data_IF_975531811283
#
_entry.id   IF_975531811283
#
_cell.length_a   1.000
_cell.length_b   1.000
_cell.length_c   1.000
_cell.angle_alpha   90.00
_cell.angle_beta   90.00
_cell.angle_gamma   90.00
#
_symmetry.space_group_name_H-M   'P 1'
#
loop_
_entity.id
_entity.type
_entity.pdbx_description
1 polymer ?
#
# COMPACT_ATOMS: atom_id res chain seq x y z
N UNK A 1 16.19 -25.09 -2.48
CA UNK A 1 16.76 -24.28 -2.96
C UNK A 1 16.41 -23.20 -1.17
N UNK A 2 17.99 -22.83 -0.85
CA UNK A 2 18.19 -22.28 0.38
C UNK A 2 18.56 -21.25 1.01
N UNK A 3 18.05 -20.09 1.57
CA UNK A 3 18.62 -18.75 2.08
C UNK A 3 19.90 -19.15 2.39
N UNK A 4 20.97 -18.60 2.21
CA UNK A 4 22.16 -18.55 2.13
C UNK A 4 22.38 -16.99 2.98
N UNK A 5 21.81 -15.77 2.25
CA UNK A 5 22.16 -14.47 3.33
C UNK A 5 21.09 -13.60 2.79
N UNK A 6 21.38 -12.38 3.27
CA UNK A 6 20.48 -11.43 3.78
C UNK A 6 21.23 -9.88 3.60
N UNK A 7 21.02 -9.20 1.82
CA UNK A 7 21.87 -8.17 2.06
C UNK A 7 21.04 -7.03 2.14
N UNK A 8 20.94 -5.41 2.54
CA UNK A 8 20.37 -4.50 2.57
C UNK A 8 21.13 -3.04 1.84
N UNK A 9 20.51 -2.06 1.67
CA UNK A 9 20.73 -1.12 1.02
C UNK A 9 19.68 -0.07 1.92
N UNK A 10 20.45 0.93 2.02
CA UNK A 10 19.83 2.18 2.67
C UNK A 10 19.52 3.37 0.88
N UNK A 11 18.20 3.92 0.72
CA UNK A 11 18.48 4.23 -1.06
C UNK A 11 17.87 5.17 -0.78
N UNK A 12 17.75 6.85 -1.43
CA UNK A 12 17.05 7.53 -1.13
C UNK A 12 17.20 8.48 -1.91
N UNK A 13 16.03 8.92 -2.46
CA UNK A 13 15.69 9.83 -3.73
C UNK A 13 15.23 11.40 -3.49
N UNK A 14 15.86 12.92 -3.94
CA UNK A 14 16.03 13.62 -3.53
C UNK A 14 14.13 14.75 -4.15
N UNK A 15 13.78 13.90 -3.62
CA UNK A 15 11.78 14.25 -4.14
C UNK A 15 11.69 15.59 -3.71
N UNK A 16 12.54 16.12 -2.26
CA UNK A 16 12.15 17.29 -1.63
C UNK A 16 12.19 18.18 -2.78
N UNK A 17 13.21 18.45 -3.70
CA UNK A 17 13.67 19.11 -4.53
C UNK A 17 12.72 19.77 -5.27
N UNK A 18 12.23 18.99 -6.00
CA UNK A 18 10.71 19.23 -6.98
C UNK A 18 9.03 19.30 -6.50
N UNK A 19 9.35 19.22 -4.84
CA UNK A 19 8.36 19.01 -4.08
C UNK A 19 7.15 17.62 -4.17
N UNK A 20 7.70 16.74 -4.75
CA UNK A 20 6.91 15.59 -5.30
C UNK A 20 6.65 15.05 -3.88
N UNK A 21 5.53 14.60 -3.51
CA UNK A 21 5.57 13.82 -2.11
C UNK A 21 5.18 14.58 -1.18
N UNK A 22 5.30 16.38 -0.97
CA UNK A 22 4.95 17.51 0.15
C UNK A 22 3.11 17.40 0.41
N UNK A 23 3.35 17.19 1.34
CA UNK A 23 1.81 17.50 2.36
C UNK A 23 1.99 18.17 3.79
N UNK A 24 1.23 18.43 4.04
CA UNK A 24 0.96 19.78 5.32
C UNK A 24 1.56 18.76 6.80
N UNK A 25 1.89 17.20 7.22
CA UNK A 25 3.21 17.32 8.00
C UNK A 25 4.53 16.84 7.59
N UNK A 26 4.16 16.59 6.29
CA UNK A 26 6.15 16.18 5.01
C UNK A 26 6.13 17.01 4.50
N UNK A 27 6.51 18.50 4.60
CA UNK A 27 7.07 19.49 3.66
C UNK A 27 8.03 19.17 2.97
N UNK A 28 9.17 18.73 3.28
CA UNK A 28 10.26 18.56 2.50
C UNK A 28 10.51 16.93 2.68
N UNK A 29 9.79 15.50 1.83
CA UNK A 29 10.04 14.21 1.58
C UNK A 29 11.56 13.74 0.65
N UNK A 30 12.01 12.99 1.56
CA UNK A 30 13.37 12.29 0.33
C UNK A 30 12.62 10.82 0.46
N UNK A 31 11.89 10.79 -0.58
CA UNK A 31 11.72 9.36 -0.61
C UNK A 31 12.88 8.26 -0.81
N UNK A 32 12.36 6.74 0.03
CA UNK A 32 13.86 6.56 0.32
C UNK A 32 13.05 4.96 0.47
N UNK A 33 14.10 3.79 0.11
CA UNK A 33 13.70 2.27 0.45
C UNK A 33 14.78 2.33 1.30
N UNK A 34 14.19 1.21 2.42
CA UNK A 34 14.96 0.29 2.97
C UNK A 34 14.94 -1.36 2.61
N UNK A 35 15.84 -1.48 1.58
CA UNK A 35 15.89 -2.46 0.90
C UNK A 35 16.74 -3.50 1.08
N UNK A 36 15.86 -4.77 1.08
CA UNK A 36 16.64 -6.14 1.27
C UNK A 36 16.77 -7.08 0.22
N UNK A 37 17.80 -7.98 -0.47
CA UNK A 37 17.85 -8.71 -1.10
C UNK A 37 18.11 -10.20 -0.01
N UNK A 38 17.25 -11.45 -0.40
CA UNK A 38 17.28 -12.37 0.38
C UNK A 38 18.33 -13.20 -0.94
N UNK A 39 19.57 -13.43 -0.46
CA UNK A 39 20.84 -14.33 -1.28
C UNK A 39 20.18 -15.87 -1.02
N UNK A 40 20.15 -16.68 -2.34
CA UNK A 40 20.30 -18.22 -2.24
C UNK A 40 21.09 -18.92 -2.73
N UNK A 41 21.29 -20.08 -2.77
CA UNK A 41 22.38 -21.35 -3.33
C UNK A 41 21.52 -21.42 -4.71
N UNK A 42 20.13 -21.38 -5.38
CA UNK A 42 19.92 -21.43 -6.22
C UNK A 42 19.88 -20.52 -7.55
N UNK A 43 19.43 -20.35 -8.67
CA UNK A 43 19.42 -19.11 -9.70
C UNK A 43 18.49 -18.09 -9.48
N UNK A 44 17.93 -17.98 -8.07
CA UNK A 44 17.09 -16.21 -7.70
C UNK A 44 17.40 -15.98 -6.38
N UNK A 45 17.48 -14.89 -6.31
CA UNK A 45 17.31 -13.36 -5.57
C UNK A 45 15.68 -12.98 -5.15
N UNK A 46 15.71 -13.09 -3.92
CA UNK A 46 14.59 -12.28 -3.37
C UNK A 46 14.56 -11.12 -3.23
N UNK A 47 13.72 -9.94 -3.89
CA UNK A 47 13.66 -8.65 -3.25
C UNK A 47 12.78 -8.42 -2.75
N UNK A 48 12.94 -7.11 -1.68
CA UNK A 48 11.74 -6.71 -0.96
C UNK A 48 12.41 -5.34 -0.52
N UNK A 49 11.45 -4.33 -0.02
CA UNK A 49 11.64 -3.05 0.21
C UNK A 49 10.44 -2.57 1.45
N UNK A 50 10.77 -1.81 2.27
CA UNK A 50 9.87 -0.75 3.15
C UNK A 50 10.46 0.81 2.40
N UNK A 51 9.44 0.99 2.25
CA UNK A 51 8.93 3.33 2.06
C UNK A 51 9.34 3.94 3.13
N UNK A 52 10.18 4.68 3.39
CA UNK A 52 10.18 5.63 4.42
C UNK A 52 10.41 7.25 3.60
N UNK A 53 10.41 8.26 4.03
CA UNK A 53 10.66 9.93 3.46
C UNK A 53 12.02 10.09 3.93
N UNK A 54 13.06 9.73 3.90
CA UNK A 54 14.54 10.38 4.36
C UNK A 54 14.88 9.61 5.42
N UNK A 55 15.13 10.83 6.48
CA UNK A 55 15.55 10.57 7.53
C UNK A 55 15.04 9.39 8.74
N UNK A 56 15.83 8.47 9.34
CA UNK A 56 15.78 7.23 10.03
C UNK A 56 15.46 5.99 8.92
N UNK A 57 15.53 6.44 7.86
CA UNK A 57 16.05 4.94 6.75
C UNK A 57 16.69 3.95 7.03
N UNK A 58 17.60 4.25 7.75
CA UNK A 58 18.91 3.68 8.08
C UNK A 58 18.55 2.91 9.19
N UNK A 59 17.62 3.63 10.55
CA UNK A 59 16.88 2.37 11.79
C UNK A 59 16.12 1.30 11.16
N UNK A 60 15.42 1.32 9.91
CA UNK A 60 14.55 0.19 9.68
C UNK A 60 15.54 -0.94 8.63
N UNK A 61 16.75 -0.22 8.41
CA UNK A 61 17.87 -0.89 7.64
C UNK A 61 18.34 -2.08 8.82
N UNK A 62 18.98 -1.53 9.79
CA UNK A 62 19.44 -2.26 11.35
C UNK A 62 18.56 -3.51 11.79
N UNK A 63 16.96 -2.53 11.60
CA UNK A 63 16.12 -3.79 12.04
C UNK A 63 15.42 -4.74 11.14
N UNK A 64 15.88 -4.49 9.68
CA UNK A 64 16.23 -5.59 8.64
C UNK A 64 17.39 -6.34 9.08
N UNK A 65 18.02 -6.15 8.76
CA UNK A 65 20.12 -7.11 9.40
C UNK A 65 19.41 -7.42 10.94
N UNK A 66 18.89 -6.69 11.73
CA UNK A 66 18.01 -8.08 12.97
C UNK A 66 17.48 -9.30 12.77
N UNK A 67 16.74 -8.87 11.45
CA UNK A 67 16.10 -10.23 11.23
C UNK A 67 16.58 -11.15 10.58
N UNK A 68 17.86 -11.54 10.30
CA UNK A 68 18.50 -11.86 9.40
C UNK A 68 18.23 -13.48 9.73
N UNK A 69 19.10 -13.46 11.31
CA UNK A 69 19.29 -14.71 12.10
C UNK A 69 17.69 -15.22 12.12
N UNK A 70 16.52 -15.18 11.45
CA UNK A 70 15.47 -15.75 11.38
C UNK A 70 15.19 -15.96 10.02
N UNK A 71 16.11 -15.94 8.81
CA UNK A 71 15.43 -15.84 7.66
C UNK A 71 16.33 -16.84 7.04
N UNK A 72 17.71 -16.38 7.04
CA UNK A 72 19.41 -17.03 6.53
C UNK A 72 18.99 -18.25 6.99
N UNK A 73 19.58 -19.66 6.04
CA UNK A 73 19.33 -20.68 6.15
C UNK A 73 17.98 -21.70 6.13
N UNK A 74 16.82 -20.95 5.89
CA UNK A 74 15.36 -21.28 5.40
C UNK A 74 15.81 -22.11 4.16
N UNK A 75 15.27 -23.50 3.91
CA UNK A 75 14.46 -23.88 2.69
C UNK A 75 13.69 -23.08 2.10
N UNK A 76 13.14 -22.84 0.81
CA UNK A 76 12.25 -21.87 0.26
C UNK A 76 11.16 -22.95 0.35
N UNK A 77 11.08 -24.06 -0.10
CA UNK A 77 9.62 -25.61 0.24
C UNK A 77 9.22 -24.95 1.96
N UNK A 78 10.18 -24.76 2.78
CA UNK A 78 9.59 -25.04 4.17
C UNK A 78 8.35 -23.54 4.24
N UNK A 79 9.06 -22.30 3.75
CA UNK A 79 8.20 -21.17 3.29
C UNK A 79 7.18 -21.59 2.82
N UNK A 80 7.13 -21.86 1.40
CA UNK A 80 6.13 -22.52 0.56
C UNK A 80 4.81 -23.30 1.30
N UNK A 81 4.83 -24.30 1.80
CA UNK A 81 4.68 -25.26 2.68
C UNK A 81 3.53 -24.81 3.46
N UNK A 82 4.34 -23.51 3.88
CA UNK A 82 3.00 -22.43 4.99
C UNK A 82 3.77 -21.28 5.33
N UNK A 83 3.03 -20.60 4.19
CA UNK A 83 3.91 -19.27 4.59
C UNK A 83 3.03 -18.16 5.97
N UNK A 84 1.96 -18.53 6.37
CA UNK A 84 1.68 -18.15 7.80
C UNK A 84 2.99 -18.55 9.09
N UNK A 85 3.13 -20.08 8.81
CA UNK A 85 3.62 -20.57 9.73
C UNK A 85 5.43 -19.47 10.07
N UNK A 86 6.14 -19.50 8.63
CA UNK A 86 7.31 -18.88 8.28
C UNK A 86 6.62 -16.77 8.79
N UNK A 87 5.41 -16.47 8.39
CA UNK A 87 5.32 -14.64 8.70
C UNK A 87 5.40 -15.14 10.72
N UNK A 88 4.92 -16.04 11.25
CA UNK A 88 4.51 -16.06 12.68
C UNK A 88 6.10 -16.60 13.14
N UNK A 89 7.02 -17.18 12.35
CA UNK A 89 8.45 -17.35 12.51
C UNK A 89 9.69 -16.23 12.78
N UNK A 90 8.89 -15.04 11.67
CA UNK A 90 9.54 -13.71 11.35
C UNK A 90 9.27 -12.84 12.76
N UNK A 91 7.73 -12.68 12.64
CA UNK A 91 7.24 -12.00 13.97
C UNK A 91 7.29 -12.42 15.24
N UNK A 92 7.96 -13.56 15.47
CA UNK A 92 7.88 -14.55 16.85
C UNK A 92 9.05 -14.23 17.90
N UNK A 93 9.93 -13.58 17.28
CA UNK A 93 11.08 -13.69 18.28
C UNK A 93 10.50 -12.51 19.53
N UNK A 94 11.53 -13.47 20.58
CA UNK A 94 10.83 -13.08 21.62
C UNK A 94 11.33 -12.18 22.59
N UNK A 95 12.63 -11.62 21.81
CA UNK A 95 13.30 -10.38 21.91
C UNK A 95 12.96 -9.53 21.56
N UNK A 96 12.87 -9.60 20.22
CA UNK A 96 12.52 -8.22 19.18
C UNK A 96 11.17 -8.20 19.71
N UNK A 97 10.54 -8.70 20.17
CA UNK A 97 8.45 -8.53 20.21
C UNK A 97 9.10 -7.21 21.42
N UNK A 98 10.14 -6.97 22.16
CA UNK A 98 9.83 -6.08 23.25
C UNK A 98 10.31 -4.37 22.43
N UNK A 99 10.90 -4.45 21.34
CA UNK A 99 10.80 -3.71 20.65
C UNK A 99 9.71 -3.06 19.22
N UNK A 100 9.08 -3.94 18.98
CA UNK A 100 7.72 -4.49 18.54
C UNK A 100 7.94 -4.60 16.79
N UNK A 101 7.71 -6.42 16.91
CA UNK A 101 7.69 -6.96 15.33
C UNK A 101 6.58 -6.83 15.14
N UNK A 102 5.51 -6.17 15.63
CA UNK A 102 3.97 -5.93 15.28
C UNK A 102 3.86 -4.25 14.97
N UNK A 103 4.81 -3.34 15.29
CA UNK A 103 4.68 -2.32 15.09
C UNK A 103 6.18 -1.41 14.61
N UNK A 104 6.19 -0.01 14.49
CA UNK A 104 7.40 0.46 14.26
C UNK A 104 8.13 -0.10 12.92
N UNK A 105 9.56 0.40 13.18
CA UNK A 105 10.81 0.06 12.52
C UNK A 105 10.57 -1.26 12.21
N UNK A 106 10.78 -1.95 13.52
CA UNK A 106 10.74 -3.80 12.99
C UNK A 106 9.59 -3.97 12.20
N UNK A 107 8.19 -3.80 12.23
CA UNK A 107 7.17 -4.42 11.26
C UNK A 107 7.20 -3.75 10.30
N UNK A 108 7.70 -2.77 9.84
CA UNK A 108 8.40 -2.10 8.22
C UNK A 108 9.33 -2.90 7.89
N UNK A 109 10.81 -3.19 8.48
CA UNK A 109 11.24 -4.23 8.37
C UNK A 109 10.91 -5.71 8.35
N UNK A 110 9.97 -6.42 8.91
CA UNK A 110 9.20 -7.54 8.56
C UNK A 110 8.16 -7.37 7.32
N UNK A 111 7.68 -6.64 6.41
CA UNK A 111 7.27 -6.28 5.62
C UNK A 111 8.10 -6.62 4.49
N UNK A 112 9.08 -5.65 4.44
CA UNK A 112 10.21 -5.72 3.15
C UNK A 112 10.87 -7.16 3.36
N UNK A 113 11.15 -8.20 4.06
CA UNK A 113 11.58 -9.45 4.56
C UNK A 113 10.97 -10.67 3.99
N UNK A 114 9.20 -10.50 4.45
CA UNK A 114 8.06 -11.03 4.20
C UNK A 114 8.08 -10.97 2.31
N UNK A 115 8.10 -9.88 2.02
CA UNK A 115 7.97 -9.46 0.40
C UNK A 115 8.79 -9.92 0.08
N UNK A 116 10.17 -9.87 0.72
CA UNK A 116 11.37 -10.41 -0.51
C UNK A 116 11.25 -12.22 -0.79
N UNK A 117 10.53 -12.82 0.30
CA UNK A 117 10.50 -14.38 0.50
C UNK A 117 8.77 -14.52 -0.28
N UNK A 118 8.27 -14.03 -1.24
CA UNK A 118 6.76 -13.63 -1.27
C UNK A 118 7.66 -13.65 -3.29
N UNK A 119 8.57 -12.53 -3.12
CA UNK A 119 9.32 -12.12 -4.79
C UNK A 119 9.42 -13.46 -5.26
N UNK A 120 10.72 -14.03 -4.10
CA UNK A 120 11.52 -15.55 -4.22
C UNK A 120 10.54 -16.31 -4.51
N UNK A 121 9.42 -17.03 -4.21
CA UNK A 121 8.82 -17.70 -4.40
C UNK A 121 8.10 -17.60 -6.05
N UNK A 122 7.98 -16.09 -6.12
CA UNK A 122 6.92 -16.17 -6.99
C UNK A 122 8.04 -16.42 -8.31
N UNK A 123 9.21 -16.11 -8.20
CA UNK A 123 10.60 -16.16 -9.44
C UNK A 123 10.73 -17.47 -9.83
N UNK A 124 10.73 -18.41 -8.39
CA UNK A 124 10.61 -19.60 -8.75
C UNK A 124 9.60 -20.92 -9.25
N UNK A 125 8.42 -20.05 -9.37
CA UNK A 125 7.04 -20.71 -9.44
C UNK A 125 6.82 -20.03 -11.08
N UNK A 126 7.81 -18.95 -11.91
CA UNK A 126 7.96 -18.36 -12.97
C UNK A 126 6.43 -17.42 -12.73
N UNK A 127 5.77 -17.03 -12.18
CA UNK A 127 4.81 -16.02 -11.88
C UNK A 127 5.17 -14.87 -11.18
N UNK A 128 4.32 -13.77 -11.55
CA UNK A 128 3.96 -13.03 -10.98
C UNK A 128 3.41 -13.15 -9.55
N UNK A 129 3.78 -11.84 -8.34
CA UNK A 129 2.59 -12.86 -7.15
C UNK A 129 1.48 -12.66 -7.33
N UNK A 130 0.85 -11.86 -7.81
CA UNK A 130 -0.39 -11.75 -8.08
C UNK A 130 -1.33 -13.00 -8.57
N UNK A 131 -0.37 -13.28 -9.76
CA UNK A 131 -1.25 -14.49 -10.53
C UNK A 131 -0.71 -15.67 -9.14
N UNK A 132 0.64 -15.88 -8.73
CA UNK A 132 0.39 -16.94 -8.19
C UNK A 132 -0.42 -16.94 -7.27
N UNK A 133 -0.36 -16.09 -6.28
CA UNK A 133 -1.13 -15.95 -4.94
C UNK A 133 -2.97 -16.11 -5.63
N UNK A 134 -3.25 -15.64 -6.85
CA UNK A 134 -4.86 -15.31 -7.36
C UNK A 134 -4.89 -17.05 -7.78
N UNK A 135 -4.18 -17.90 -8.11
CA UNK A 135 -4.46 -19.59 -8.32
C UNK A 135 -4.35 -20.34 -7.31
N UNK A 136 -4.27 -19.50 -6.58
CA UNK A 136 -3.79 -21.10 -4.77
C UNK A 136 -5.48 -21.48 -4.63
N UNK A 137 -5.39 -22.86 -4.17
CA UNK A 137 -6.69 -23.40 -3.93
C UNK A 137 -7.27 -22.30 -2.26
N UNK A 138 -8.87 -22.25 -1.92
CA UNK A 138 -8.56 -21.55 -0.71
C UNK A 138 -8.39 -21.99 0.65
N UNK A 139 -8.37 -23.47 0.61
CA UNK A 139 -7.27 -23.77 2.01
C UNK A 139 -6.20 -23.28 1.60
N UNK A 140 -4.91 -23.03 0.68
CA UNK A 140 -3.72 -22.51 0.97
C UNK A 140 -3.83 -21.22 1.28
N UNK A 141 -4.98 -20.31 0.27
CA UNK A 141 -4.97 -18.90 0.61
C UNK A 141 -5.25 -18.73 2.48
N UNK A 142 -6.32 -19.81 2.97
CA UNK A 142 -6.17 -20.04 4.48
C UNK A 142 -4.95 -19.80 5.52
N UNK A 143 -3.97 -20.31 4.69
CA UNK A 143 -2.86 -21.33 5.32
C UNK A 143 -1.50 -20.09 5.19
N UNK A 144 -2.07 -18.96 4.59
CA UNK A 144 -1.03 -17.53 4.63
C UNK A 144 -1.25 -16.33 5.74
N UNK A 145 -2.72 -16.83 6.10
CA UNK A 145 -2.83 -16.12 7.18
C UNK A 145 -2.83 -16.23 8.65
N UNK A 146 -2.01 -15.20 9.42
CA UNK A 146 -1.84 -15.57 11.13
C UNK A 146 -3.09 -14.91 11.68
N UNK A 147 -4.13 -15.91 11.92
CA UNK A 147 -5.28 -15.55 12.81
C UNK A 147 -5.42 -14.63 14.16
N UNK A 148 -3.87 -14.79 14.64
CA UNK A 148 -4.14 -14.62 16.00
C UNK A 148 -4.39 -13.25 15.91
N UNK A 149 -5.07 -12.69 17.47
CA UNK A 149 -5.39 -11.40 17.86
C UNK A 149 -7.06 -10.86 16.52
N UNK A 150 -7.65 -11.84 15.93
CA UNK A 150 -8.62 -10.92 14.68
C UNK A 150 -9.69 -12.15 15.07
N UNK A 151 -9.64 -13.17 15.71
CA UNK A 151 -10.72 -14.60 15.97
C UNK A 151 -11.98 -14.23 16.30
N UNK A 152 -12.20 -12.75 16.70
CA UNK A 152 -13.10 -11.98 17.40
C UNK A 152 -13.86 -11.26 15.92
N UNK A 153 -12.57 -10.65 14.96
CA UNK A 153 -13.64 -9.94 14.04
C UNK A 153 -13.44 -10.70 12.59
N UNK A 154 -13.04 -12.06 12.13
CA UNK A 154 -12.55 -12.81 11.19
C UNK A 154 -11.53 -14.48 11.55
N UNK A 155 -12.76 -15.40 11.63
CA UNK A 155 -12.08 -16.75 11.85
C UNK A 155 -11.40 -17.39 10.97
N UNK A 156 -11.14 -18.37 10.81
CA UNK A 156 -10.20 -19.27 10.00
C UNK A 156 -11.01 -19.69 8.84
N UNK A 157 -12.93 -20.46 9.29
CA UNK A 157 -13.55 -20.48 8.64
C UNK A 157 -14.51 -19.75 7.92
N UNK A 158 -14.49 -18.10 8.61
CA UNK A 158 -14.79 -17.23 7.54
C UNK A 158 -14.32 -16.98 6.41
N UNK A 159 -13.00 -16.71 6.70
CA UNK A 159 -11.70 -16.54 5.50
C UNK A 159 -12.15 -17.72 4.41
N UNK A 160 -11.98 -19.09 4.85
CA UNK A 160 -12.37 -19.86 3.85
C UNK A 160 -13.91 -19.96 3.14
N UNK A 161 -14.49 -19.53 3.48
CA UNK A 161 -15.79 -19.33 3.17
C UNK A 161 -16.15 -17.96 1.71
N UNK A 162 -15.40 -16.94 2.15
CA UNK A 162 -14.71 -15.57 1.76
C UNK A 162 -13.79 -16.22 0.00
N UNK A 163 -13.06 -17.23 0.50
CA UNK A 163 -12.27 -17.41 -0.78
C UNK A 163 -13.30 -18.25 -1.30
N UNK A 164 -13.71 -19.23 -0.88
CA UNK A 164 -15.04 -20.41 -1.94
C UNK A 164 -15.87 -19.98 -2.32
N UNK A 165 -16.18 -18.18 -1.96
CA UNK A 165 -17.35 -17.46 -3.05
C UNK A 165 -16.68 -16.50 -4.26
N UNK A 166 -15.44 -16.63 -4.16
CA UNK A 166 -14.73 -15.72 -5.01
C UNK A 166 -14.04 -17.03 -5.79
N UNK A 167 -14.12 -18.18 -5.56
CA UNK A 167 -13.26 -19.07 -6.90
C UNK A 167 -14.15 -19.47 -8.04
N UNK A 168 -15.54 -19.44 -8.27
CA UNK A 168 -16.30 -18.98 -9.05
C UNK A 168 -15.96 -17.91 -9.77
N UNK A 169 -15.95 -18.12 -11.09
CA UNK A 169 -15.50 -16.39 -12.34
C UNK A 169 -13.90 -16.27 -11.86
N UNK A 170 -13.12 -17.18 -11.18
CA UNK A 170 -11.52 -16.53 -10.84
C UNK A 170 -10.73 -16.74 -12.43
N UNK A 171 -11.07 -17.49 -13.07
CA UNK A 171 -10.41 -17.74 -15.05
C UNK A 171 -10.69 -15.99 -15.18
N UNK A 172 -11.97 -15.86 -15.53
CA UNK A 172 -12.88 -14.95 -16.07
C UNK A 172 -12.30 -13.60 -15.76
N UNK A 173 -12.04 -13.30 -13.87
CA UNK A 173 -11.42 -12.38 -13.59
C UNK A 173 -10.40 -11.83 -13.95
N UNK A 174 -9.08 -12.96 -14.25
CA UNK A 174 -7.93 -12.84 -14.48
C UNK A 174 -7.54 -12.84 -16.09
N UNK A 175 -8.42 -13.35 -16.78
CA UNK A 175 -8.61 -13.26 -18.40
C UNK A 175 -9.36 -11.30 -18.43
N UNK A 176 -10.30 -10.61 -17.74
CA UNK A 176 -10.59 -9.35 -17.87
C UNK A 176 -9.51 -8.41 -17.39
N UNK A 177 -8.18 -9.00 -16.18
CA UNK A 177 -7.48 -7.90 -15.78
C UNK A 177 -6.44 -7.83 -16.97
N UNK A 178 -6.30 -9.11 -17.85
CA UNK A 178 -4.71 -8.79 -18.56
C UNK A 178 -5.63 -8.08 -19.84
N UNK A 179 -6.90 -8.16 -20.15
CA UNK A 179 -7.81 -7.53 -20.75
C UNK A 179 -7.50 -5.82 -20.98
N UNK A 180 -8.42 -5.47 -19.57
CA UNK A 180 -8.79 -4.05 -19.72
C UNK A 180 -7.73 -3.44 -17.96
N UNK A 181 -6.63 -3.80 -17.44
CA UNK A 181 -6.10 -3.41 -16.49
C UNK A 181 -7.06 -3.79 -14.82
N UNK A 182 -6.71 -2.62 -14.53
CA UNK A 182 -6.86 -2.73 -12.68
C UNK A 182 -7.24 -1.00 -12.60
N UNK A 183 -8.29 -0.04 -12.45
CA UNK A 183 -8.37 1.72 -12.99
C UNK A 183 -7.92 2.26 -11.48
N UNK A 184 -6.84 3.14 -11.77
CA UNK A 184 -6.32 4.16 -11.07
C UNK A 184 -6.76 5.30 -10.97
N UNK A 185 -6.37 5.98 -9.73
CA UNK A 185 -6.84 7.74 -9.39
C UNK A 185 -5.32 8.09 -9.49
N UNK A 186 -4.76 9.05 -9.39
CA UNK A 186 -3.40 9.63 -9.44
C UNK A 186 -3.75 11.06 -7.91
N UNK A 187 -2.47 10.82 -7.47
CA UNK A 187 -2.22 12.33 -6.24
C UNK A 187 -0.69 13.24 -6.74
N UNK A 188 -0.62 12.75 -8.43
CA UNK A 188 0.59 13.41 -8.87
C UNK A 188 0.61 14.93 -9.12
N UNK A 189 -0.61 15.20 -9.37
CA UNK A 189 -1.37 16.74 -9.30
C UNK A 189 -1.44 17.41 -7.79
N UNK A 190 -1.58 16.88 -7.07
CA UNK A 190 -2.11 17.59 -5.96
C UNK A 190 -1.54 17.17 -4.41
N UNK A 191 0.41 17.68 -4.77
CA UNK A 191 0.91 17.89 -3.95
C UNK A 191 1.10 19.16 -3.08
N UNK A 192 1.04 19.39 -1.65
CA UNK A 192 1.72 20.77 -1.63
C UNK A 192 2.77 21.41 -1.95
N UNK A 193 2.53 22.95 -2.09
CA UNK A 193 3.71 23.63 -2.33
C UNK A 193 3.45 23.76 -3.71
N UNK A 194 3.20 22.96 -4.56
CA UNK A 194 3.01 23.63 -6.52
C UNK A 194 2.45 24.85 -6.36
N UNK A 195 2.69 25.77 -7.88
CA UNK A 195 2.54 26.72 -8.56
C UNK A 195 1.02 26.67 -9.14
N UNK A 196 0.74 27.28 -9.53
CA UNK A 196 -0.91 27.34 -9.99
C UNK A 196 -0.98 26.67 -11.36
N UNK A 197 0.31 27.26 -12.48
CA UNK A 197 0.32 26.56 -13.95
C UNK A 197 0.85 25.15 -13.08
N UNK A 198 1.72 24.55 -12.46
CA UNK A 198 2.10 23.23 -12.69
C UNK A 198 0.50 22.28 -12.03
N UNK A 199 -0.02 23.11 -11.04
CA UNK A 199 -1.04 22.64 -10.84
C UNK A 199 -2.36 21.72 -11.65
N UNK A 200 -2.59 23.51 -12.62
CA UNK A 200 -3.49 22.99 -13.93
C UNK A 200 -2.79 22.32 -14.84
N UNK A 201 -1.23 22.23 -15.31
CA UNK A 201 -0.86 21.76 -16.12
C UNK A 201 -1.15 19.93 -15.55
N UNK A 202 -0.74 19.56 -14.70
CA UNK A 202 -1.03 18.10 -14.06
C UNK A 202 -2.14 17.69 -13.95
N UNK A 203 -3.12 18.61 -13.88
CA UNK A 203 -4.62 18.01 -13.72
C UNK A 203 -5.09 17.99 -14.64
N UNK A 204 -4.79 18.79 -15.85
CA UNK A 204 -5.10 18.72 -17.30
C UNK A 204 -4.64 17.29 -17.83
N UNK A 205 -3.32 17.06 -17.66
CA UNK A 205 -2.70 15.89 -18.73
C UNK A 205 -3.64 14.54 -17.54
N UNK A 206 -3.30 14.99 -16.54
CA UNK A 206 -4.41 13.76 -15.83
C UNK A 206 -5.77 13.61 -16.66
N UNK A 207 -6.66 14.55 -16.53
CA UNK A 207 -8.00 14.80 -17.00
C UNK A 207 -7.53 13.63 -18.90
N UNK A 208 -6.58 14.51 -19.31
CA UNK A 208 -6.50 13.90 -20.95
C UNK A 208 -6.06 12.34 -21.05
N UNK A 209 -5.20 12.02 -19.86
CA UNK A 209 -4.88 10.23 -20.12
C UNK A 209 -6.11 9.43 -19.13
N UNK A 210 -7.12 9.77 -18.93
CA UNK A 210 -8.42 9.54 -18.87
C UNK A 210 -8.37 8.69 -16.96
N UNK A 211 -7.81 9.84 -16.14
CA UNK A 211 -8.38 9.50 -15.15
C UNK A 211 -9.54 10.31 -14.59
N UNK A 212 -10.06 9.42 -13.68
CA UNK A 212 -11.46 9.91 -13.60
C UNK A 212 -11.63 9.93 -12.18
N UNK A 213 -10.50 10.34 -11.33
CA UNK A 213 -10.27 10.54 -10.06
C UNK A 213 -8.87 10.93 -9.74
N UNK A 214 -8.76 12.13 -9.11
CA UNK A 214 -8.09 13.11 -8.70
C UNK A 214 -7.95 13.25 -7.35
N UNK A 215 -6.76 13.08 -6.48
CA UNK A 215 -6.72 13.11 -4.76
C UNK A 215 -5.63 14.62 -4.66
N UNK A 216 -5.91 15.09 -3.66
CA UNK A 216 -5.63 16.63 -3.63
C UNK A 216 -4.78 16.40 -1.61
N UNK A 217 -3.88 17.09 -1.51
CA UNK A 217 -3.46 17.01 -0.52
C UNK A 217 -4.14 18.61 0.52
N UNK A 218 -4.32 18.40 1.06
CA UNK A 218 -4.95 19.74 1.92
C UNK A 218 -4.25 19.71 3.07
N UNK A 219 -4.86 20.54 4.33
CA UNK A 219 -4.48 20.82 5.59
C UNK A 219 -4.05 21.82 6.51
N UNK A 220 -2.73 22.63 5.29
CA UNK A 220 -1.92 23.67 5.63
C UNK A 220 -2.47 24.87 5.71
N UNK A 221 -3.19 25.40 4.69
CA UNK A 221 -4.11 26.73 4.80
C UNK A 221 -5.42 26.38 4.16
N UNK A 222 -6.59 26.80 4.68
CA UNK A 222 -8.15 26.80 3.87
C UNK A 222 -7.80 27.06 2.93
N UNK A 223 -7.60 28.91 3.12
CA UNK A 223 -7.94 29.65 1.92
C UNK A 223 -7.26 29.17 0.63
N UNK A 224 -6.11 28.44 0.91
CA UNK A 224 -5.17 28.04 -0.19
C UNK A 224 -5.49 26.73 -0.75
N UNK A 225 -6.24 26.04 0.23
CA UNK A 225 -6.66 24.75 -0.34
C UNK A 225 -8.22 24.57 -0.89
N UNK A 226 -9.14 25.97 -0.76
CA UNK A 226 -10.33 26.10 -1.59
C UNK A 226 -9.58 26.24 -2.77
N UNK A 227 -8.37 27.47 -2.70
CA UNK A 227 -8.42 27.95 -3.90
C UNK A 227 -7.84 26.92 -5.01
N UNK A 228 -7.33 26.17 -4.93
CA UNK A 228 -6.70 24.52 -4.89
C UNK A 228 -7.19 23.84 -5.92
N UNK A 229 -8.22 23.60 -4.51
CA UNK A 229 -9.85 22.41 -4.94
C UNK A 229 -10.58 23.50 -6.21
N UNK A 230 -10.88 24.48 -6.17
CA UNK A 230 -11.41 25.60 -7.44
C UNK A 230 -10.89 25.16 -9.15
N UNK A 231 -9.58 25.17 -8.18
CA UNK A 231 -8.90 25.19 -10.30
C UNK A 231 -9.27 23.51 -10.34
N UNK A 232 -8.73 22.83 -9.61
CA UNK A 232 -9.20 21.44 -9.73
C UNK A 232 -10.13 20.79 -10.59
N UNK A 233 -11.38 21.17 -9.13
CA UNK A 233 -12.76 21.01 -9.58
C UNK A 233 -12.90 21.72 -11.38
N UNK A 234 -12.64 22.69 -11.38
CA UNK A 234 -12.95 23.03 -12.77
C UNK A 234 -12.45 22.38 -14.04
N UNK A 235 -11.52 22.20 -13.76
CA UNK A 235 -10.61 20.91 -14.54
C UNK A 235 -11.52 19.94 -14.92
N UNK A 236 -11.30 19.13 -13.97
CA UNK A 236 -12.09 17.90 -14.09
C UNK A 236 -13.73 17.86 -14.42
N UNK A 237 -14.62 18.86 -13.85
CA UNK A 237 -15.72 18.93 -14.23
C UNK A 237 -16.52 18.07 -12.95
N UNK A 238 -18.00 17.99 -12.86
CA UNK A 238 -18.66 17.81 -11.79
C UNK A 238 -18.63 15.75 -11.68
N UNK A 239 -18.21 15.38 -13.05
CA UNK A 239 -19.12 13.70 -13.08
C UNK A 239 -17.65 13.13 -12.46
N UNK A 240 -16.72 13.84 -12.27
CA UNK A 240 -15.18 13.06 -11.70
C UNK A 240 -14.88 12.92 -10.43
N UNK A 241 -14.63 12.01 -9.89
CA UNK A 241 -14.18 12.11 -8.19
C UNK A 241 -13.30 12.91 -7.91
N UNK A 242 -13.33 13.72 -7.07
CA UNK A 242 -12.21 14.69 -6.43
C UNK A 242 -12.15 13.80 -4.76
N UNK A 243 -10.91 13.46 -4.42
CA UNK A 243 -10.57 13.59 -3.34
C UNK A 243 -10.04 13.96 -2.44
N UNK A 244 -9.58 14.04 -0.72
CA UNK A 244 -8.96 15.04 -0.08
C UNK A 244 -7.95 14.35 1.06
N UNK A 245 -7.14 14.60 1.52
CA UNK A 245 -6.00 13.92 2.28
C UNK A 245 -5.10 15.13 2.87
N UNK A 246 -5.38 14.85 4.14
CA UNK A 246 -5.09 15.94 5.45
C UNK A 246 -3.66 15.39 6.14
N UNK A 247 -3.15 13.89 5.44
CA UNK A 247 -1.71 13.59 6.37
C UNK A 247 -2.01 14.22 7.76
N UNK A 248 -2.88 13.49 8.39
CA UNK A 248 -3.22 13.67 9.90
C UNK A 248 -3.00 14.96 10.85
N UNK A 249 -2.79 15.86 10.01
CA UNK A 249 -2.90 17.56 10.39
C UNK A 249 -3.26 17.87 11.35
N UNK A 250 -4.80 17.24 11.97
CA UNK A 250 -5.79 18.18 12.22
C UNK A 250 -5.84 17.02 13.98
N UNK A 251 -6.51 17.80 14.58
CA UNK A 251 -7.28 18.12 16.06
C UNK A 251 -8.78 17.06 15.28
N UNK A 252 -9.79 17.02 16.16
CA UNK A 252 -11.05 16.52 15.66
C UNK A 252 -11.71 17.18 15.22
N UNK A 253 -11.80 18.26 15.89
CA UNK A 253 -12.92 19.45 15.60
C UNK A 253 -12.50 20.25 14.49
N UNK A 254 -11.06 20.25 14.25
CA UNK A 254 -10.48 21.02 13.48
C UNK A 254 -10.67 19.95 11.93
N UNK A 255 -10.36 18.73 12.03
CA UNK A 255 -10.90 17.84 11.11
C UNK A 255 -12.70 18.32 10.61
N UNK A 256 -13.42 18.43 11.43
CA UNK A 256 -14.49 18.35 11.46
C UNK A 256 -15.29 19.86 10.58
N UNK A 257 -14.12 20.92 11.33
CA UNK A 257 -14.53 22.42 10.92
C UNK A 257 -14.05 22.55 8.97
N UNK A 258 -13.05 21.48 9.19
CA UNK A 258 -12.16 21.73 7.28
C UNK A 258 -13.08 21.05 6.45
N UNK A 259 -13.04 19.79 6.78
CA UNK A 259 -13.64 19.13 5.84
C UNK A 259 -15.23 19.95 5.49
N UNK A 260 -15.75 20.37 6.31
CA UNK A 260 -17.20 20.71 6.23
C UNK A 260 -17.46 22.29 5.07
N UNK A 261 -16.10 22.82 5.72
CA UNK A 261 -15.79 24.38 4.37
C UNK A 261 -15.71 23.18 3.18
N UNK A 262 -14.80 22.18 3.00
CA UNK A 262 -14.53 21.96 1.64
C UNK A 262 -15.72 21.39 1.05
N UNK A 263 -16.94 20.74 1.39
CA UNK A 263 -17.87 20.27 1.05
C UNK A 263 -18.59 20.59 -0.21
N UNK A 264 -17.77 21.96 -0.13
CA UNK A 264 -18.63 22.35 -1.57
C UNK A 264 -18.04 21.98 -2.63
N UNK A 265 -16.93 21.44 -2.93
CA UNK A 265 -16.21 20.27 -3.74
C UNK A 265 -16.66 19.16 -3.63
N UNK A 266 -17.54 18.84 -3.10
CA UNK A 266 -18.11 17.17 -3.54
C UNK A 266 -16.47 16.14 -3.39
N UNK A 267 -15.95 16.41 -2.09
CA UNK A 267 -14.86 15.24 -2.28
C UNK A 267 -15.31 13.89 -1.59
N UNK A 268 -15.15 13.16 -2.53
CA UNK A 268 -15.38 11.54 -2.50
C UNK A 268 -15.24 11.33 -1.35
N UNK A 269 -14.01 11.55 -0.84
CA UNK A 269 -13.46 10.84 0.45
C UNK A 269 -12.69 12.62 1.57
N UNK A 270 -12.42 12.07 2.75
CA UNK A 270 -11.59 12.72 3.22
C UNK A 270 -10.35 11.52 3.91
N UNK A 271 -8.94 11.60 3.59
CA UNK A 271 -8.01 10.73 4.09
C UNK A 271 -7.40 11.13 5.16
N UNK A 272 -7.04 10.10 5.69
CA UNK A 272 -6.29 10.40 7.51
C UNK A 272 -6.58 11.62 7.96
N UNK A 273 -7.92 12.24 8.42
CA UNK A 273 -8.30 13.45 8.66
C UNK A 273 -7.05 13.56 10.48
N UNK A 274 -7.07 12.99 11.12
CA UNK A 274 -6.55 13.10 12.14
C UNK A 274 -5.52 11.81 12.21
N UNK A 275 -4.57 11.61 13.83
CA UNK A 275 -3.83 10.76 14.49
C UNK A 275 -4.23 9.29 14.09
N UNK A 276 -3.45 8.86 13.10
CA UNK A 276 -3.39 7.11 12.52
C UNK A 276 -3.95 6.32 13.78
N UNK A 277 -3.65 6.30 14.99
CA UNK A 277 -4.26 5.58 16.20
C UNK A 277 -5.80 6.42 17.03
N UNK A 278 -6.15 6.99 16.39
CA UNK A 278 -7.41 7.74 17.22
C UNK A 278 -8.58 7.31 16.28
N UNK A 279 -8.83 5.79 16.56
CA UNK A 279 -9.93 5.08 16.01
C UNK A 279 -11.18 6.11 16.52
N UNK A 280 -11.67 5.99 17.96
CA UNK A 280 -12.92 7.09 17.68
C UNK A 280 -12.92 9.01 17.60
N UNK A 281 -11.73 9.17 17.34
CA UNK A 281 -11.52 10.27 16.52
C UNK A 281 -12.06 10.51 15.39
N UNK A 282 -11.45 9.24 14.39
CA UNK A 282 -12.00 8.84 13.03
C UNK A 282 -13.68 8.62 12.84
N UNK A 283 -14.28 7.62 14.19
CA UNK A 283 -15.73 7.79 13.74
C UNK A 283 -16.35 9.11 14.05
N UNK A 284 -15.80 9.70 14.84
CA UNK A 284 -16.34 11.07 15.16
C UNK A 284 -16.51 11.97 13.88
N UNK A 285 -15.35 12.45 13.19
CA UNK A 285 -15.54 13.08 12.08
C UNK A 285 -16.27 12.20 11.04
N UNK A 286 -15.98 10.92 10.75
CA UNK A 286 -17.16 10.34 9.45
C UNK A 286 -18.34 10.50 10.12
N UNK A 287 -19.18 10.53 10.72
CA UNK A 287 -20.26 10.70 11.54
C UNK A 287 -20.53 12.34 11.25
N UNK A 288 -19.97 13.22 11.78
CA UNK A 288 -20.09 14.79 11.52
C UNK A 288 -19.92 15.51 10.02
N UNK A 289 -18.98 14.40 8.74
CA UNK A 289 -19.22 15.29 8.33
C UNK A 289 -19.75 14.77 7.00
N UNK A 290 -20.26 13.80 7.03
CA UNK A 290 -21.17 12.63 6.16
C UNK A 290 -21.86 13.84 5.22
N UNK A 291 -22.11 13.70 4.10
CA UNK A 291 -22.02 12.01 3.36
C UNK A 291 -20.06 11.95 2.79
N UNK A 292 -19.33 13.65 2.93
CA UNK A 292 -17.83 12.95 2.60
C UNK A 292 -17.13 11.83 3.56
N UNK A 293 -16.92 10.57 2.75
CA UNK A 293 -16.64 9.37 3.54
C UNK A 293 -15.22 9.91 4.31
N UNK A 294 -14.77 8.91 4.90
CA UNK A 294 -13.55 9.03 6.17
C UNK A 294 -12.56 7.35 5.53
N UNK A 295 -11.26 8.03 5.00
CA UNK A 295 -10.53 6.81 3.99
C UNK A 295 -9.23 6.81 5.55
N UNK A 296 -9.25 5.83 5.62
CA UNK A 296 -7.40 6.09 6.17
C UNK A 296 -6.52 4.19 6.03
N UNK A 297 -5.63 4.07 6.27
CA UNK A 297 -4.57 2.88 6.53
C UNK A 297 -2.84 3.08 6.46
N UNK A 298 -2.68 3.96 5.23
CA UNK A 298 -1.37 3.78 5.15
C UNK A 298 -0.28 4.35 6.32
N UNK A 299 -0.78 4.47 7.63
CA UNK A 299 -0.20 4.69 8.31
C UNK A 299 -0.66 3.85 9.72
N UNK A 300 -1.25 2.82 9.45
CA UNK A 300 -1.70 1.65 10.37
C UNK A 300 -0.81 0.73 10.56
N UNK A 301 -0.26 0.78 11.50
CA UNK A 301 0.72 -0.18 12.17
C UNK A 301 0.80 -1.49 11.83
N UNK A 302 -0.56 -2.39 11.88
CA UNK A 302 -0.90 -3.59 12.06
C UNK A 302 -2.58 -3.92 12.13
N UNK A 303 -2.78 -5.52 11.87
CA UNK A 303 -3.94 -6.33 10.99
C UNK A 303 -4.83 -5.57 12.33
N UNK A 304 -4.40 -5.22 13.64
CA UNK A 304 -5.48 -4.93 14.70
C UNK A 304 -5.78 -3.94 15.17
N UNK A 305 -4.87 -2.72 14.49
CA UNK A 305 -5.63 -1.40 14.18
C UNK A 305 -6.30 -1.42 13.33
N UNK A 306 -6.52 -2.33 11.88
CA UNK A 306 -7.68 -2.50 10.70
C UNK A 306 -8.48 -2.87 11.57
N UNK A 307 -8.39 -3.55 12.24
CA UNK A 307 -9.70 -4.36 12.94
C UNK A 307 -10.59 -3.63 13.79
N UNK A 308 -9.98 -2.74 14.28
CA UNK A 308 -10.47 -1.67 15.62
C UNK A 308 -10.76 -0.72 14.67
N UNK A 309 -10.42 -0.25 13.18
CA UNK A 309 -11.48 0.75 12.23
C UNK A 309 -12.59 0.12 11.92
N UNK A 310 -12.30 -1.11 11.13
CA UNK A 310 -13.02 -1.42 10.47
C UNK A 310 -14.39 -1.89 11.69
N UNK A 311 -14.20 -2.32 12.37
CA UNK A 311 -15.66 -3.23 13.83
C UNK A 311 -15.72 -2.30 14.52
N UNK A 312 -15.25 -0.68 14.63
CA UNK A 312 -16.46 0.12 15.23
C UNK A 312 -17.03 1.08 14.02
N UNK A 313 -16.92 1.00 12.50
CA UNK A 313 -17.06 1.46 11.68
C UNK A 313 -16.84 2.81 11.95
N UNK A 314 -15.68 3.06 12.33
CA UNK A 314 -14.56 4.22 11.81
C UNK A 314 -14.41 5.04 10.81
N UNK A 315 -14.08 4.03 9.84
CA UNK A 315 -13.93 4.56 8.40
C UNK A 315 -14.83 4.29 7.19
N UNK A 316 -14.70 4.55 6.14
CA UNK A 316 -15.84 4.57 5.14
C UNK A 316 -14.84 3.23 3.59
N UNK A 317 -13.69 3.55 4.22
CA UNK A 317 -12.48 3.09 2.47
C UNK A 317 -11.57 2.47 3.50
N UNK A 318 -10.68 1.34 3.20
CA UNK A 318 -9.89 0.87 3.70
C UNK A 318 -8.36 1.18 2.90
N UNK A 319 -7.45 1.35 3.38
CA UNK A 319 -6.79 1.80 2.43
C UNK A 319 -5.02 1.17 3.27
N UNK A 320 -5.34 0.00 2.38
CA UNK A 320 -3.59 -1.10 2.67
C UNK A 320 -2.70 -0.13 2.43
N UNK A 321 -1.69 -0.13 2.90
CA UNK A 321 -0.26 -0.04 2.36
C UNK A 321 0.46 -1.44 2.13
N UNK A 322 1.69 -1.63 1.29
CA UNK A 322 2.29 -2.70 0.79
C UNK A 322 3.44 -3.16 1.63
N UNK A 323 4.08 -2.14 1.99
CA UNK A 323 4.96 -2.34 3.66
C UNK A 323 5.17 -1.25 4.66
N UNK A 324 3.66 -1.01 4.82
CA UNK A 324 3.85 -0.68 6.26
C UNK A 324 3.32 -1.46 7.49
N UNK A 325 2.80 -2.34 6.88
CA UNK A 325 2.40 -3.43 8.16
C UNK A 325 2.84 -4.84 7.38
N UNK A 326 3.14 -6.21 8.28
CA UNK A 326 4.00 -7.40 8.18
C UNK A 326 3.84 -8.26 6.56
N UNK A 327 3.98 -7.28 5.47
CA UNK A 327 4.13 -7.48 4.14
C UNK A 327 2.91 -8.08 3.73
N UNK A 328 2.56 -9.30 2.17
CA UNK A 328 1.55 -9.79 1.62
C UNK A 328 0.53 -10.74 2.53
N UNK A 329 1.12 -11.39 3.86
CA UNK A 329 0.29 -12.11 4.87
C UNK A 329 -0.47 -11.60 5.61
N UNK A 330 -0.04 -10.60 5.87
CA UNK A 330 -1.38 -9.40 7.01
C UNK A 330 -1.95 -8.42 6.17
N UNK A 331 -1.37 -7.81 4.84
CA UNK A 331 -2.36 -7.25 3.78
C UNK A 331 -3.20 -8.22 3.59
N UNK A 332 -3.23 -9.69 3.79
CA UNK A 332 -4.49 -10.49 2.94
C UNK A 332 -5.51 -10.51 4.00
N UNK A 333 -5.03 -10.57 5.50
CA UNK A 333 -5.76 -10.69 6.43
C UNK A 333 -6.80 -9.06 6.49
N UNK A 334 -6.18 -7.91 6.21
CA UNK A 334 -7.29 -6.96 5.77
C UNK A 334 -8.02 -7.08 4.84
N UNK A 335 -7.58 -7.27 3.82
CA UNK A 335 -8.47 -7.64 2.72
C UNK A 335 -9.71 -8.69 3.08
N UNK A 336 -9.25 -9.01 3.37
CA UNK A 336 -10.59 -10.65 4.45
C UNK A 336 -11.62 -9.75 4.98
N UNK A 337 -11.01 -9.00 6.03
CA UNK A 337 -11.84 -8.34 6.97
C UNK A 337 -12.69 -7.03 6.03
N UNK A 338 -12.01 -6.03 5.25
CA UNK A 338 -12.73 -5.60 4.26
C UNK A 338 -13.59 -6.21 3.24
N UNK A 339 -13.45 -7.47 3.30
CA UNK A 339 -14.72 -8.20 2.62
C UNK A 339 -15.42 -8.55 2.76
N UNK A 340 -15.32 -8.94 4.28
CA UNK A 340 -16.78 -9.20 5.47
C UNK A 340 -17.40 -8.44 5.59
N UNK A 341 -16.73 -7.18 5.70
CA UNK A 341 -17.29 -5.87 6.58
C UNK A 341 -17.86 -4.87 5.66
N UNK A 342 -18.10 -5.09 3.76
CA UNK A 342 -18.39 -4.54 2.97
C UNK A 342 -17.59 -3.62 2.51
N UNK A 343 -16.86 -3.31 2.97
CA UNK A 343 -16.09 -2.09 2.86
C UNK A 343 -14.83 -1.88 1.47
N UNK A 344 -15.35 -1.24 0.79
CA UNK A 344 -14.33 -1.34 -0.26
C UNK A 344 -12.37 -1.02 0.23
N UNK A 345 -11.67 -1.30 -0.69
CA UNK A 345 -10.17 -1.28 -0.42
C UNK A 345 -9.63 -0.29 -1.68
N UNK A 346 -8.86 0.67 -1.20
CA UNK A 346 -8.21 1.66 -1.91
C UNK A 346 -6.64 1.97 -1.73
N UNK A 347 -6.16 0.90 -2.17
CA UNK A 347 -4.71 1.14 -1.84
C UNK A 347 -3.95 2.75 -2.12
N UNK A 348 -2.97 2.82 -0.59
CA UNK A 348 -2.60 4.07 -0.87
C UNK A 348 -0.78 3.35 -1.65
N UNK A 349 -0.50 4.29 -2.40
CA UNK A 349 0.79 4.63 -3.22
C UNK A 349 2.13 5.56 -3.08
N UNK A 350 1.62 6.32 -2.43
CA UNK A 350 2.54 7.76 -2.47
C UNK A 350 3.94 7.45 -2.32
N UNK A 351 4.57 6.25 -3.22
CA UNK A 351 5.77 6.09 -2.35
C UNK A 351 6.84 5.24 -3.36
N UNK A 352 8.51 5.55 -3.43
CA UNK A 352 9.08 4.58 -4.12
C UNK A 352 8.91 3.00 -3.89
N UNK A 353 8.73 2.42 -5.37
CA UNK A 353 7.94 0.92 -5.33
C UNK A 353 6.71 0.52 -4.55
N UNK A 354 5.67 1.42 -4.14
CA UNK A 354 4.68 1.28 -3.75
C UNK A 354 3.68 0.74 -5.08
N UNK A 355 3.34 1.31 -6.08
CA UNK A 355 2.85 1.83 -6.93
C UNK A 355 3.02 -0.29 -7.58
N UNK A 356 4.42 -0.25 -7.38
CA UNK A 356 5.27 -1.70 -8.07
C UNK A 356 4.65 -3.05 -7.00
N UNK A 357 4.03 -2.93 -5.73
CA UNK A 357 3.72 -3.52 -4.68
C UNK A 357 2.09 -3.62 -4.62
N UNK A 358 1.08 -2.44 -4.82
CA UNK A 358 -0.29 -2.54 -4.53
C UNK A 358 -1.19 -2.79 -5.83
N UNK A 359 -0.16 -2.92 -7.18
CA UNK A 359 -1.46 -3.37 -8.23
C UNK A 359 -1.29 -4.93 -8.04
N UNK A 360 0.11 -5.48 -7.46
CA UNK A 360 -0.29 -6.96 -7.27
C UNK A 360 -1.63 -7.47 -6.20
N UNK A 361 -1.13 -6.76 -5.28
CA UNK A 361 -2.06 -6.71 -3.91
C UNK A 361 -3.86 -6.65 -4.34
N UNK A 362 -3.94 -5.34 -5.22
CA UNK A 362 -5.04 -5.02 -5.85
C UNK A 362 -5.70 -6.42 -6.49
N UNK A 363 -5.08 -6.61 -7.18
CA UNK A 363 -5.13 -8.05 -8.39
C UNK A 363 -5.79 -8.98 -7.62
N UNK A 364 -5.17 -9.70 -6.16
CA UNK A 364 -5.24 -10.74 -5.55
C UNK A 364 -6.29 -10.47 -4.84
N UNK A 365 -7.06 -9.42 -4.36
CA UNK A 365 -8.26 -8.80 -3.86
C UNK A 365 -9.25 -9.40 -4.98
N UNK A 366 -8.95 -8.54 -6.10
CA UNK A 366 -9.80 -8.98 -6.98
C UNK A 366 -10.17 -9.76 -7.68
N UNK A 367 -8.93 -10.71 -7.58
CA UNK A 367 -9.14 -12.45 -7.99
C UNK A 367 -9.68 -13.27 -7.09
N UNK A 368 -9.52 -13.02 -5.49
CA UNK A 368 -9.62 -14.37 -4.68
C UNK A 368 -10.30 -14.01 -3.74
N UNK A 369 -10.71 -12.84 -3.67
CA UNK A 369 -11.43 -12.19 -2.30
C UNK A 369 -12.50 -11.63 -2.80
N UNK A 370 -12.47 -10.47 -2.58
CA UNK A 370 -13.37 -9.30 -3.45
C UNK A 370 -13.79 -9.85 -4.09
N UNK A 371 -13.59 -10.55 -5.30
CA UNK A 371 -14.68 -11.15 -6.75
C UNK A 371 -14.96 -9.85 -7.65
N UNK A 372 -14.90 -8.94 -7.33
CA UNK A 372 -15.49 -7.06 -8.07
C UNK A 372 -14.12 -6.36 -7.95
N UNK A 373 -14.32 -5.28 -9.07
CA UNK A 373 -13.91 -3.76 -9.09
C UNK A 373 -14.46 -2.95 -8.90
N UNK A 374 -15.69 -2.98 -8.64
CA UNK A 374 -16.80 -2.33 -8.23
C UNK A 374 -16.62 -0.98 -7.47
N UNK A 375 -16.19 0.34 -7.32
CA UNK A 375 -15.93 0.90 -6.17
C UNK A 375 -14.32 0.98 -5.87
N UNK A 376 -13.83 0.86 -6.50
CA UNK A 376 -12.22 0.00 -6.05
C UNK A 376 -11.32 0.75 -6.88
N UNK A 377 -10.32 1.39 -6.72
CA UNK A 377 -9.46 2.02 -7.79
C UNK A 377 -8.10 1.93 -6.68
N UNK A 378 -7.31 1.97 -7.23
CA UNK A 378 -5.65 1.81 -6.80
C UNK A 378 -4.74 3.43 -6.85
N UNK A 379 -4.14 4.00 -5.70
CA UNK A 379 -3.79 5.03 -5.93
C UNK A 379 -2.48 4.90 -7.03
N UNK A 380 -1.81 5.91 -7.68
CA UNK A 380 -0.74 6.57 -8.66
C UNK A 380 -0.40 7.48 -9.00
N UNK A 381 0.78 7.41 -8.56
CA UNK A 381 1.64 8.67 -8.54
C UNK A 381 3.14 8.42 -10.00
N UNK A 382 3.32 9.02 -10.52
CA UNK A 382 4.24 8.59 -11.98
C UNK A 382 5.36 9.42 -12.06
N UNK A 383 6.07 9.01 -10.56
CA UNK A 383 7.79 9.24 -10.68
C UNK A 383 8.16 7.92 -9.91
N UNK A 384 9.59 7.87 -10.40
CA UNK A 384 10.70 6.64 -9.80
C UNK A 384 10.53 5.43 -10.45
N UNK A 385 9.28 5.18 -11.28
CA UNK A 385 9.11 3.84 -11.66
C UNK A 385 10.67 3.44 -12.73
N UNK A 386 11.38 4.03 -12.92
CA UNK A 386 12.38 4.33 -13.75
C UNK A 386 13.83 3.28 -13.12
N UNK A 387 13.59 3.31 -12.01
CA UNK A 387 14.33 2.24 -10.97
C UNK A 387 14.24 1.09 -10.92
N UNK A 388 13.19 0.09 -11.43
CA UNK A 388 12.66 -0.97 -11.47
C UNK A 388 12.89 -1.93 -12.62
N UNK A 389 13.53 -2.72 -12.66
CA UNK A 389 13.38 -3.79 -13.74
C UNK A 389 11.88 -3.91 -14.62
N UNK A 390 11.09 -4.73 -13.60
CA UNK A 390 9.40 -4.12 -14.33
C UNK A 390 8.56 -3.56 -13.28
N UNK A 391 8.84 -2.25 -14.18
CA UNK A 391 7.96 -1.03 -13.19
C UNK A 391 6.67 -1.57 -13.69
N UNK A 392 5.51 -0.69 -13.26
CA UNK A 392 3.99 -0.71 -13.06
C UNK A 392 3.75 0.32 -14.58
N UNK A 393 2.72 -0.55 -15.24
CA UNK A 393 2.22 -0.31 -16.97
C UNK A 393 1.06 0.81 -16.62
N UNK A 394 0.64 1.58 -17.17
CA UNK A 394 -0.26 2.59 -16.74
C UNK A 394 -0.60 2.79 -18.27
N UNK A 395 -2.41 2.48 -18.19
CA UNK A 395 -2.77 2.74 -20.13
C UNK A 395 -4.48 2.90 -19.27
N UNK A 396 -4.47 4.08 -20.20
CA UNK A 396 -6.21 4.51 -20.18
C UNK A 396 -6.75 4.76 -18.59
N UNK A 397 -5.96 5.11 -17.85
CA UNK A 397 -5.71 5.40 -16.09
C UNK A 397 -6.43 4.17 -15.53
N UNK A 398 -5.47 2.64 -15.73
CA UNK A 398 -5.26 1.47 -15.60
C UNK A 398 -3.98 0.84 -15.58
N UNK A 399 -4.00 0.21 -14.11
CA UNK A 399 -2.65 -0.43 -14.28
C UNK A 399 -2.93 -1.59 -15.05
N UNK A 400 -2.02 -2.01 -16.08
CA UNK A 400 -1.90 -3.53 -16.63
C UNK A 400 -0.93 -4.11 -15.72
N UNK A 401 -1.57 -5.78 -15.71
CA UNK A 401 -1.17 -7.30 -15.01
C UNK A 401 0.27 -6.84 -15.21
N UNK A 402 1.49 -6.99 -14.21
CA UNK A 402 2.55 -7.78 -14.75
C UNK A 402 2.62 -8.74 -15.20
N UNK A 403 3.76 -9.20 -15.89
CA UNK A 403 3.76 -10.78 -16.06
C UNK A 403 4.42 -11.55 -15.68
N UNK A 404 6.10 -10.18 -15.78
CA UNK A 404 7.21 -11.01 -15.13
C UNK A 404 7.34 -12.15 -13.91
N UNK A 405 7.60 -12.69 -13.43
CA UNK A 405 7.68 -13.77 -12.74
C UNK A 405 8.62 -12.52 -11.28
N UNK A 406 7.97 -12.58 -9.77
CA UNK A 406 8.36 -11.91 -9.09
C UNK A 406 7.11 -10.81 -8.26
N UNK A 407 7.68 -10.03 -7.74
CA UNK A 407 6.79 -8.66 -7.03
C UNK A 407 6.89 -7.42 -7.60
N UNK A 408 8.05 -7.53 -8.62
CA UNK A 408 7.90 -6.39 -9.18
C UNK A 408 8.73 -5.08 -9.02
N UNK A 409 9.71 -5.58 -7.66
CA UNK A 409 10.39 -4.73 -6.89
C UNK A 409 11.67 -4.83 -6.81
N UNK A 410 12.39 -5.33 -8.00
CA UNK A 410 13.85 -5.55 -8.12
C UNK A 410 14.51 -4.34 -8.38
N UNK A 411 15.40 -3.56 -7.85
CA UNK A 411 15.85 -2.79 -8.49
C UNK A 411 17.11 -2.47 -9.71
N UNK A 412 17.07 -1.65 -10.29
CA UNK A 412 18.18 -1.61 -11.64
C UNK A 412 19.52 -1.61 -10.86
N UNK A 413 20.53 -2.17 -11.16
CA UNK A 413 21.70 -2.14 -10.39
C UNK A 413 21.95 -0.77 -10.06
N UNK A 414 22.15 -0.04 -11.57
CA UNK A 414 22.35 1.23 -11.47
C UNK A 414 21.70 2.26 -10.76
N UNK A 415 20.69 1.83 -10.50
CA UNK A 415 19.55 2.95 -9.64
C UNK A 415 20.10 2.15 -7.72
N UNK A 416 20.55 1.22 -7.68
CA UNK A 416 21.05 0.92 -6.23
C UNK A 416 22.08 1.85 -5.91
N UNK A 417 23.54 1.62 -6.78
CA UNK A 417 24.60 2.24 -6.98
C UNK A 417 24.49 3.99 -6.83
N UNK A 418 23.40 4.16 -7.35
CA UNK A 418 23.10 5.78 -7.37
C UNK A 418 22.48 6.76 -6.63
N UNK A 419 21.92 5.84 -5.70
CA UNK A 419 20.77 6.34 -4.98
C UNK A 419 21.34 5.93 -3.42
N UNK A 420 22.22 5.05 -3.78
CA UNK A 420 23.13 4.25 -2.35
C UNK A 420 23.10 5.26 -0.88
N UNK A 421 22.89 5.58 0.26
CA UNK A 421 23.13 6.52 1.39
C UNK A 421 24.44 6.01 1.68
N UNK A 422 25.35 6.48 1.79
CA UNK A 422 26.94 6.61 2.53
C UNK A 422 26.64 6.97 3.58
N UNK A 423 26.76 6.72 4.81
CA UNK A 423 25.68 7.14 5.61
C UNK A 423 27.15 8.10 6.75
#
# INVERSE_FOLDING_TARGET
MKITGLRTHDLRFPTSASLDGSDAMNPDPDYSAAYVVLETDGPHEGHGLTFTIGRGNEVVVAAIRALAGRVVGLELDWIRENPGRFWRHVTGDSQLRWIGPDKGAMHLATGAVVNAAWDLMAKDAGKPVWLLVGEMSPEDLVAIVDFRYLTDALTPEEALDIFRRAEPGRAERIARLKAEGYACYTTSAGWLGYSNEKLMRLATEAVAEGFTHIKMKVGRDLDDDIRRLEIVRRIMGPERRLMIDANQVWEVDEAIAWVNALKRFDPYFIEEPTSPDDVEGHRKIREAVAPVRVATGEMCQNRILFKQFITRGAIDVVQIDACRIGGLNEVLSVLLMAAKYGLPVWPHAGGVGLCEYVQHLSMIDYVAVSGTKDGRVIEYVDHLHEHFLDPCVIRNAAYMPPERPGFSIEMKPASIVANSFAG
#
